data_IF_565032050163
#
_entry.id   IF_565032050163
#
_cell.length_a   1.000
_cell.length_b   1.000
_cell.length_c   1.000
_cell.angle_alpha   90.00
_cell.angle_beta   90.00
_cell.angle_gamma   90.00
#
_symmetry.space_group_name_H-M   'P 1'
#
loop_
_entity.id
_entity.type
_entity.pdbx_description
1 polymer ?
#
# COMPACT_ATOMS: atom_id res chain seq x y z
N UNK A 1 13.36 10.75 4.23
CA UNK A 1 12.69 9.57 4.15
C UNK A 1 11.19 10.13 4.28
N UNK A 2 10.07 9.84 3.22
CA UNK A 2 9.52 10.06 3.48
C UNK A 2 8.29 8.91 3.77
N UNK A 3 7.59 9.07 4.93
CA UNK A 3 6.52 7.95 5.22
C UNK A 3 4.94 7.82 4.38
N UNK A 4 4.27 6.87 4.67
CA UNK A 4 3.06 6.48 3.77
C UNK A 4 2.40 5.83 4.95
N UNK A 5 1.19 6.28 5.69
CA UNK A 5 0.38 5.55 6.12
C UNK A 5 -1.14 5.18 5.51
N UNK A 6 -0.92 4.40 4.45
CA UNK A 6 -2.26 4.16 4.03
C UNK A 6 -3.26 3.56 5.13
N UNK A 7 -4.83 3.73 5.66
CA UNK A 7 -5.65 3.02 5.56
C UNK A 7 -7.07 2.31 4.79
N UNK A 8 -7.30 1.26 4.84
CA UNK A 8 -8.24 0.81 4.09
C UNK A 8 -9.27 -0.06 4.80
N UNK A 9 -10.66 0.55 4.30
CA UNK A 9 -11.72 0.15 4.92
C UNK A 9 -12.24 -0.57 3.47
N UNK A 10 -12.26 -2.24 3.48
CA UNK A 10 -12.93 -3.21 2.30
C UNK A 10 -14.23 -2.96 2.37
N UNK A 11 -14.78 -3.24 1.46
CA UNK A 11 -16.24 -3.55 1.36
C UNK A 11 -16.55 -5.39 1.66
N UNK A 12 -17.40 -5.60 2.54
CA UNK A 12 -17.63 -6.67 3.82
C UNK A 12 -17.87 -7.86 2.30
N UNK A 13 -17.23 -8.98 3.14
CA UNK A 13 -16.97 -10.19 2.63
C UNK A 13 -15.45 -10.00 1.15
N UNK A 14 -15.22 -8.66 0.96
CA UNK A 14 -13.68 -8.21 0.29
C UNK A 14 -12.51 -8.79 0.60
N UNK A 15 -11.96 -8.66 1.70
CA UNK A 15 -10.69 -8.77 2.58
C UNK A 15 -9.87 -9.77 2.08
N UNK A 16 -10.31 -11.18 1.70
CA UNK A 16 -9.22 -12.18 1.55
C UNK A 16 -8.65 -11.50 -0.31
N UNK A 17 -9.64 -10.83 -0.82
CA UNK A 17 -9.28 -10.70 -2.42
C UNK A 17 -8.23 -9.52 -2.01
N UNK A 18 -8.48 -8.64 -1.34
CA UNK A 18 -7.29 -7.48 -1.23
C UNK A 18 -6.04 -8.02 -0.64
N UNK A 19 -6.22 -9.25 0.41
CA UNK A 19 -4.87 -9.30 0.99
C UNK A 19 -4.43 -10.20 -0.11
N UNK A 20 -5.03 -11.19 -1.02
CA UNK A 20 -4.57 -11.75 -1.45
C UNK A 20 -3.78 -10.47 -3.02
N UNK A 21 -4.42 -9.96 -3.79
CA UNK A 21 -3.61 -9.08 -4.23
C UNK A 21 -3.12 -7.93 -3.76
N UNK A 22 -2.30 -7.56 -2.44
CA UNK A 22 -1.73 -6.68 -1.76
C UNK A 22 -0.13 -7.94 -1.82
N UNK A 23 -0.18 -9.38 -1.05
CA UNK A 23 0.25 -10.36 -1.58
C UNK A 23 1.09 -10.18 -3.06
N UNK A 24 0.35 -9.80 -3.94
CA UNK A 24 0.96 -9.93 -5.42
C UNK A 24 1.84 -8.98 -5.49
N UNK A 25 1.42 -8.02 -4.99
CA UNK A 25 2.36 -5.95 -4.89
C UNK A 25 3.69 -6.07 -4.32
N UNK A 26 3.50 -6.63 -3.07
CA UNK A 26 4.75 -6.73 -1.95
C UNK A 26 6.39 -7.10 -2.72
N UNK A 27 6.46 -8.28 -4.03
CA UNK A 27 7.46 -8.82 -4.18
C UNK A 27 7.69 -7.89 -5.58
N UNK A 28 6.92 -7.48 -6.18
CA UNK A 28 7.14 -6.39 -7.13
C UNK A 28 7.80 -5.24 -6.87
N UNK A 29 7.01 -4.51 -5.90
CA UNK A 29 7.83 -3.22 -5.16
C UNK A 29 9.64 -3.40 -4.73
N UNK A 30 9.13 -4.70 -4.30
CA UNK A 30 10.95 -5.13 -3.52
C UNK A 30 11.97 -5.66 -4.53
N UNK A 31 11.40 -5.16 -5.72
CA UNK A 31 12.08 -6.08 -7.39
C UNK A 31 12.26 -4.97 -7.63
N UNK A 32 11.03 -4.09 -7.85
CA UNK A 32 11.21 -3.36 -9.01
C UNK A 32 11.38 -1.63 -8.53
N UNK A 33 11.74 -1.18 -7.29
CA UNK A 33 11.69 0.05 -6.88
C UNK A 33 12.25 0.32 -6.06
N UNK A 34 13.63 0.42 -6.51
CA UNK A 34 14.61 0.81 -5.60
C UNK A 34 14.61 1.77 -4.57
N UNK A 35 13.87 2.82 -5.01
CA UNK A 35 13.95 3.85 -4.21
C UNK A 35 12.39 3.77 -2.77
N UNK A 36 12.15 2.84 -3.30
CA UNK A 36 11.31 2.00 -1.59
C UNK A 36 11.99 1.87 -0.78
N UNK A 37 11.75 1.88 0.42
CA UNK A 37 12.71 1.37 1.37
C UNK A 37 12.18 0.39 2.42
N UNK A 38 10.49 0.38 2.17
CA UNK A 38 9.54 -0.37 3.29
C UNK A 38 8.30 -0.21 2.62
N UNK A 39 7.70 -1.56 2.56
CA UNK A 39 6.74 -1.71 2.47
C UNK A 39 5.71 -2.96 2.83
N UNK A 40 5.10 -2.50 3.92
CA UNK A 40 4.40 -4.14 4.68
C UNK A 40 2.90 -3.37 4.78
N UNK A 41 2.20 -4.75 4.51
CA UNK A 41 0.84 -5.10 4.13
C UNK A 41 0.59 -5.47 5.85
N UNK A 42 -0.06 -4.19 6.57
CA UNK A 42 -1.31 -5.40 7.76
C UNK A 42 -2.25 -5.25 8.05
N UNK A 43 -2.95 -6.39 8.10
CA UNK A 43 -4.29 -6.29 8.12
C UNK A 43 -4.64 -6.52 9.80
N UNK A 44 -5.69 -5.62 10.22
CA UNK A 44 -5.99 -5.79 11.53
C UNK A 44 -6.61 -7.00 11.82
N UNK A 45 -6.24 -7.23 13.48
CA UNK A 45 -6.49 -9.03 13.84
C UNK A 45 -7.96 -9.46 14.40
N UNK A 46 -8.75 -7.97 14.98
CA UNK A 46 -10.32 -8.17 15.11
C UNK A 46 -11.09 -8.06 13.51
N UNK A 47 -10.63 -7.43 12.54
CA UNK A 47 -11.54 -7.10 11.46
C UNK A 47 -10.38 -7.88 10.22
N UNK A 48 -11.14 -8.29 9.70
CA UNK A 48 -10.29 -8.78 8.73
C UNK A 48 -10.63 -8.00 6.75
N UNK A 49 -11.40 -6.71 7.08
CA UNK A 49 -11.52 -6.11 5.92
C UNK A 49 -11.09 -4.70 6.65
N UNK A 50 -10.30 -4.63 7.35
CA UNK A 50 -9.13 -3.20 7.75
C UNK A 50 -7.41 -3.87 7.48
N UNK A 51 -7.39 -3.03 6.80
CA UNK A 51 -5.71 -3.14 6.41
C UNK A 51 -5.15 -1.71 6.50
N UNK A 52 -3.74 -1.99 7.12
CA UNK A 52 -2.94 -0.47 7.60
C UNK A 52 -1.63 -1.02 6.50
N UNK A 53 -1.02 -0.29 5.70
CA UNK A 53 -0.13 -0.22 4.60
C UNK A 53 1.22 0.83 5.01
N UNK A 54 2.01 0.27 5.68
CA UNK A 54 3.07 1.57 6.06
C UNK A 54 4.15 1.37 5.04
N UNK A 55 4.45 2.40 4.33
CA UNK A 55 5.33 2.60 3.54
C UNK A 55 6.25 3.48 3.48
N UNK A 56 7.99 3.04 2.96
CA UNK A 56 8.83 4.30 3.08
C UNK A 56 9.57 4.63 2.25
N UNK A 57 9.29 5.63 1.34
CA UNK A 57 10.47 6.03 0.20
C UNK A 57 11.68 6.74 0.68
N UNK A 58 12.42 6.59 -0.19
CA UNK A 58 14.12 7.97 0.08
C UNK A 58 13.72 8.95 -0.02
N UNK A 59 12.61 9.58 -1.34
CA UNK A 59 12.25 10.80 -1.21
C UNK A 59 10.98 11.10 -2.04
N UNK A 60 10.72 12.15 -2.81
CA UNK A 60 9.08 12.67 -3.49
C UNK A 60 9.46 12.03 -4.61
N UNK A 61 10.76 12.09 -5.10
CA UNK A 61 10.71 10.90 -6.76
C UNK A 61 10.15 9.51 -6.69
N UNK A 62 10.62 9.19 -5.67
CA UNK A 62 10.29 7.66 -5.24
C UNK A 62 9.32 7.37 -5.35
N UNK A 63 8.51 8.59 -4.17
CA UNK A 63 6.80 8.08 -3.70
C UNK A 63 6.17 8.51 -5.26
N UNK A 64 6.36 9.38 -6.46
CA UNK A 64 5.84 9.73 -8.07
C UNK A 64 5.81 8.49 -8.86
N UNK A 65 7.39 7.80 -8.34
CA UNK A 65 7.50 6.61 -9.58
C UNK A 65 6.46 5.56 -9.22
N UNK A 66 6.30 5.31 -7.83
CA UNK A 66 5.73 4.06 -7.10
C UNK A 66 4.06 3.93 -7.61
N UNK A 67 3.57 5.48 -7.94
CA UNK A 67 2.00 5.47 -8.72
C UNK A 67 1.91 5.38 -10.32
N UNK A 68 3.51 5.42 -10.78
CA UNK A 68 3.32 5.40 -12.35
C UNK A 68 3.77 3.93 -12.35
N UNK A 69 3.86 2.91 -11.71
CA UNK A 69 4.30 1.67 -12.33
C UNK A 69 3.21 1.49 -12.77
N UNK A 70 3.64 0.35 -13.60
CA UNK A 70 2.20 -0.63 -13.83
C UNK A 70 1.51 -1.70 -12.49
N UNK A 71 2.34 -2.41 -12.03
CA UNK A 71 1.79 -3.13 -11.35
C UNK A 71 1.05 -1.95 -10.09
N UNK A 72 1.09 -0.86 -9.85
CA UNK A 72 0.97 0.02 -8.88
C UNK A 72 -0.96 -0.02 -9.62
N UNK A 73 -0.74 0.59 -11.26
CA UNK A 73 -2.09 0.76 -11.46
C UNK A 73 -3.07 -0.21 -12.05
N UNK A 74 -2.22 -1.08 -12.21
CA UNK A 74 -3.14 -2.75 -12.40
C UNK A 74 -3.57 -3.18 -11.30
N UNK A 75 -2.85 -3.43 -10.01
CA UNK A 75 -2.69 -3.96 -8.67
C UNK A 75 -3.74 -3.08 -8.24
N UNK A 76 -3.20 -2.07 -7.29
CA UNK A 76 -3.97 -1.46 -5.99
C UNK A 76 -5.12 -0.70 -7.17
N UNK A 77 -4.38 0.20 -7.59
CA UNK A 77 -5.48 1.22 -8.61
C UNK A 77 -7.26 0.73 -9.45
N UNK A 78 -6.53 -1.08 -9.94
CA UNK A 78 -7.24 -1.67 -10.80
C UNK A 78 -8.20 -2.56 -10.16
N UNK A 79 -7.40 -3.22 -9.09
CA UNK A 79 -8.00 -4.64 -8.10
C UNK A 79 -8.52 -3.90 -7.01
N UNK A 80 -7.41 -3.79 -6.07
CA UNK A 80 -7.31 -3.18 -4.85
C UNK A 80 -8.89 -1.94 -4.18
N UNK A 81 -8.65 -0.95 -5.17
CA UNK A 81 -9.72 0.19 -4.92
C UNK A 81 -10.67 -0.01 -4.94
N UNK A 82 -11.01 -1.01 -6.28
CA UNK A 82 -12.64 -1.18 -6.62
C UNK A 82 -13.26 -1.68 -5.59
N UNK A 83 -12.24 -2.06 -4.34
CA UNK A 83 -12.93 -3.41 -3.73
C UNK A 83 -13.18 -2.20 -2.29
N UNK A 84 -12.80 -1.17 -1.92
CA UNK A 84 -12.21 -0.46 -0.82
C UNK A 84 -13.91 0.22 -0.97
N UNK A 85 -14.25 0.61 0.43
CA UNK A 85 -15.14 1.48 1.04
C UNK A 85 -15.01 2.17 1.72
N UNK A 86 -13.60 2.65 1.73
CA UNK A 86 -13.41 4.03 2.52
C UNK A 86 -11.59 3.57 2.08
N UNK A 87 -10.63 4.91 2.13
CA UNK A 87 -9.58 4.90 1.89
C UNK A 87 -8.90 6.26 2.29
N UNK A 88 -7.80 5.94 3.21
CA UNK A 88 -7.15 7.15 4.10
C UNK A 88 -5.97 6.92 4.04
N UNK A 89 -5.03 8.20 3.49
CA UNK A 89 -3.41 8.01 3.53
C UNK A 89 -3.08 9.95 4.13
N UNK A 90 -1.78 9.38 4.81
CA UNK A 90 -1.48 9.94 5.88
C UNK A 90 0.11 10.26 5.75
N UNK A 91 1.09 11.49 4.95
CA UNK A 91 1.93 10.98 4.53
C UNK A 91 3.20 11.96 6.03
N UNK A 92 4.19 11.45 5.74
CA UNK A 92 5.07 11.81 7.53
C UNK A 92 6.29 12.14 6.78
N UNK A 93 6.78 13.31 7.36
CA UNK A 93 8.67 13.04 7.51
C UNK A 93 8.92 11.98 8.63
N UNK A 94 10.01 10.80 8.00
CA UNK A 94 10.61 10.23 9.32
C UNK A 94 11.77 11.37 10.15
N UNK A 95 11.38 11.52 11.37
CA UNK A 95 11.89 11.99 11.94
C UNK A 95 13.43 11.31 12.51
N UNK A 96 13.22 9.63 13.21
CA UNK A 96 14.14 8.81 13.99
C UNK A 96 13.73 7.67 13.42
N UNK A 97 14.93 6.92 13.63
CA UNK A 97 14.79 5.75 12.85
C UNK A 97 15.57 4.54 11.56
#
# INVERSE_FOLDING_TARGET
>A
MIVLVASYSVSPGKGDEVAAALTRMAPLVARLEPGCAMYHVNRAVENPNQFLLYEQYVDQAALDAHRETPHFKEIVEGTVVPLLAKRERVFYDLVVG
#
